data_IF_330054338815
#
_entry.id   IF_330054338815
#
_cell.length_a   1.000
_cell.length_b   1.000
_cell.length_c   1.000
_cell.angle_alpha   90.00
_cell.angle_beta   90.00
_cell.angle_gamma   90.00
#
_symmetry.space_group_name_H-M   'P 1'
#
loop_
_entity.id
_entity.type
_entity.pdbx_description
1 polymer ?
#
# COMPACT_ATOMS: atom_id res chain seq x y z
N UNK A 1 5.72 23.57 -14.32
CA UNK A 1 7.01 23.24 -13.39
C UNK A 1 7.37 21.42 -13.27
N UNK A 2 8.12 20.86 -13.56
CA UNK A 2 8.13 19.16 -13.76
C UNK A 2 8.31 19.23 -12.36
N UNK A 3 7.50 18.04 -11.95
CA UNK A 3 8.06 17.15 -10.31
C UNK A 3 9.62 16.65 -10.32
N UNK A 4 10.38 16.78 -9.16
CA UNK A 4 11.76 16.41 -9.28
C UNK A 4 11.33 14.94 -9.09
N UNK A 5 10.72 14.35 -8.75
CA UNK A 5 10.24 12.76 -8.64
C UNK A 5 9.78 12.01 -9.92
N UNK A 6 9.78 12.57 -10.99
CA UNK A 6 9.41 12.41 -12.23
C UNK A 6 10.54 11.93 -12.85
N UNK A 7 10.89 10.25 -13.59
CA UNK A 7 11.88 9.78 -14.20
C UNK A 7 12.30 10.78 -15.16
N UNK A 8 13.83 10.85 -15.66
CA UNK A 8 14.14 11.54 -16.56
C UNK A 8 14.68 10.87 -17.96
N UNK A 9 14.39 10.86 -18.93
CA UNK A 9 14.63 10.15 -20.41
C UNK A 9 16.04 10.03 -20.59
N UNK A 10 16.32 9.24 -21.29
CA UNK A 10 17.85 9.43 -21.95
C UNK A 10 18.33 10.76 -22.86
N UNK A 11 17.11 11.34 -22.94
CA UNK A 11 17.46 12.73 -23.67
C UNK A 11 17.14 13.73 -22.49
N UNK A 12 16.77 13.55 -21.61
CA UNK A 12 16.91 14.70 -20.34
C UNK A 12 15.33 15.08 -20.40
N UNK A 13 14.59 14.98 -20.84
CA UNK A 13 13.19 15.08 -20.64
C UNK A 13 12.85 14.11 -19.65
N UNK A 14 11.66 14.81 -18.93
CA UNK A 14 11.16 14.51 -17.63
C UNK A 14 10.00 14.64 -17.44
N UNK A 15 9.25 16.08 -17.78
CA UNK A 15 7.40 16.22 -18.10
C UNK A 15 7.11 16.18 -18.94
N UNK A 16 6.07 16.59 -19.69
CA UNK A 16 5.47 17.17 -20.79
C UNK A 16 4.41 18.69 -20.67
N UNK A 17 4.41 19.02 -21.31
CA UNK A 17 3.55 20.19 -21.12
C UNK A 17 3.00 20.83 -20.04
N UNK A 18 2.08 19.79 -19.45
CA UNK A 18 1.17 19.22 -18.78
C UNK A 18 2.16 19.11 -17.13
N UNK A 19 2.97 18.77 -17.17
CA UNK A 19 3.50 18.91 -15.96
C UNK A 19 3.51 17.21 -15.88
N UNK A 20 3.12 16.19 -16.81
CA UNK A 20 2.82 14.67 -16.17
C UNK A 20 4.19 14.06 -16.45
N UNK A 21 4.65 13.53 -15.76
CA UNK A 21 5.94 12.65 -15.90
C UNK A 21 5.86 11.68 -17.40
N UNK A 22 6.81 11.98 -18.10
CA UNK A 22 6.73 11.09 -19.06
C UNK A 22 7.01 9.27 -19.17
N UNK A 23 8.11 8.99 -18.06
CA UNK A 23 8.51 7.78 -18.12
C UNK A 23 8.11 7.62 -16.31
N UNK A 24 6.75 7.98 -16.08
CA UNK A 24 6.56 7.83 -14.56
C UNK A 24 7.40 8.10 -13.56
N UNK A 25 7.59 7.63 -12.11
CA UNK A 25 7.67 8.29 -11.20
C UNK A 25 8.99 7.60 -10.76
N UNK A 26 9.69 8.21 -10.02
CA UNK A 26 10.67 7.54 -9.31
C UNK A 26 10.37 6.81 -8.21
N UNK A 27 11.05 5.79 -7.56
CA UNK A 27 10.32 4.76 -6.65
C UNK A 27 9.80 5.44 -5.75
N UNK A 28 9.07 4.72 -4.74
CA UNK A 28 8.06 5.43 -4.08
C UNK A 28 7.37 6.66 -4.20
N UNK A 29 6.71 7.30 -5.25
CA UNK A 29 6.14 8.12 -5.61
C UNK A 29 5.17 7.77 -6.63
N UNK A 30 3.67 8.03 -6.76
CA UNK A 30 2.85 8.15 -7.81
C UNK A 30 1.85 8.88 -8.22
N UNK A 31 1.28 8.76 -9.17
CA UNK A 31 0.24 9.75 -9.63
C UNK A 31 0.92 10.24 -11.15
N UNK A 32 0.11 10.73 -12.22
CA UNK A 32 0.81 11.60 -13.39
C UNK A 32 1.70 12.51 -13.26
N UNK A 33 1.97 13.48 -12.14
CA UNK A 33 2.60 14.15 -11.61
C UNK A 33 4.03 13.93 -10.75
N UNK A 34 3.52 12.69 -9.96
CA UNK A 34 4.72 11.77 -9.11
C UNK A 34 4.93 12.84 -7.76
N UNK A 35 3.60 13.68 -8.02
CA UNK A 35 3.63 14.51 -6.31
C UNK A 35 3.15 13.57 -5.46
N UNK A 36 2.69 12.42 -5.08
CA UNK A 36 1.92 11.74 -4.38
C UNK A 36 3.22 10.68 -3.85
N UNK A 37 3.24 10.32 -2.88
CA UNK A 37 4.36 9.38 -2.30
C UNK A 37 3.46 7.93 -2.10
N UNK A 38 3.85 7.21 -2.24
CA UNK A 38 3.19 5.30 -1.86
C UNK A 38 3.06 5.56 -0.72
N UNK A 39 1.68 4.82 -0.35
CA UNK A 39 1.19 4.60 1.20
C UNK A 39 2.05 3.94 1.93
N UNK A 40 2.77 4.66 3.15
CA UNK A 40 3.41 4.02 4.46
C UNK A 40 3.63 2.71 4.66
N UNK A 41 2.46 2.63 4.72
CA UNK A 41 1.84 1.05 4.71
C UNK A 41 2.26 0.02 3.88
N UNK A 42 2.47 -0.07 2.63
CA UNK A 42 2.82 -1.13 1.67
C UNK A 42 3.59 -1.76 1.94
N UNK A 43 3.37 -3.12 2.02
CA UNK A 43 4.87 -4.47 2.50
C UNK A 43 5.85 -3.82 1.37
N UNK A 44 6.83 -3.90 1.66
CA UNK A 44 7.99 -3.98 0.62
C UNK A 44 8.74 -5.68 0.99
N UNK A 45 8.30 -6.39 0.01
CA UNK A 45 8.70 -7.83 -0.42
C UNK A 45 10.09 -7.98 -1.04
N UNK A 46 10.63 -7.10 -0.35
CA UNK A 46 12.28 -7.11 -1.14
C UNK A 46 12.53 -7.18 -2.58
N UNK A 47 11.29 -7.87 -3.77
CA UNK A 47 11.49 -8.46 -4.64
C UNK A 47 11.05 -7.50 -5.53
N UNK A 48 10.00 -6.74 -5.67
CA UNK A 48 9.81 -5.52 -6.48
C UNK A 48 10.47 -4.49 -6.40
N UNK A 49 11.06 -3.87 -7.43
CA UNK A 49 11.69 -2.51 -7.01
C UNK A 49 10.52 -1.44 -6.88
N UNK A 50 9.54 -1.78 -6.74
CA UNK A 50 8.40 -0.68 -6.62
C UNK A 50 7.59 -1.20 -5.53
N UNK A 51 7.01 -0.48 -4.64
CA UNK A 51 6.57 -0.47 -3.34
C UNK A 51 5.03 -0.38 -3.67
N UNK A 52 5.30 0.61 -4.76
CA UNK A 52 3.52 0.87 -5.44
C UNK A 52 3.39 1.00 -6.51
N UNK A 53 2.41 0.53 -7.41
CA UNK A 53 1.75 1.06 -8.54
C UNK A 53 2.30 2.62 -8.75
N UNK A 54 3.15 3.19 -9.54
CA UNK A 54 3.65 4.18 -10.04
C UNK A 54 1.93 5.25 -10.75
N UNK A 55 1.11 4.45 -11.06
CA UNK A 55 0.01 5.08 -11.63
C UNK A 55 -0.98 5.67 -10.58
N UNK A 56 -1.77 4.15 -9.47
CA UNK A 56 -2.65 4.98 -8.83
C UNK A 56 -2.58 4.92 -7.49
N UNK A 57 -1.19 4.39 -7.35
CA UNK A 57 -0.27 4.45 -5.93
C UNK A 57 -1.02 3.11 -5.35
N UNK A 58 -1.44 2.06 -5.52
CA UNK A 58 -1.62 0.59 -5.19
C UNK A 58 -0.40 -0.02 -4.69
N UNK A 59 -0.54 -0.97 -3.51
CA UNK A 59 0.41 -1.31 -3.19
C UNK A 59 1.02 -2.65 -3.68
N UNK A 60 1.68 -2.95 -4.29
CA UNK A 60 1.92 -3.97 -5.14
C UNK A 60 2.37 -5.14 -4.34
N UNK A 61 2.80 -5.45 -3.07
CA UNK A 61 3.10 -6.88 -2.26
C UNK A 61 2.08 -7.03 -1.45
N UNK A 62 1.03 -6.02 -1.32
CA UNK A 62 0.24 -5.82 -0.33
C UNK A 62 0.36 -5.12 1.06
N UNK A 63 -0.51 -5.32 1.89
CA UNK A 63 -0.13 -4.45 2.90
C UNK A 63 1.09 -4.87 4.41
N UNK A 64 1.63 -4.03 5.12
CA UNK A 64 1.91 -4.19 6.24
C UNK A 64 0.68 -4.90 7.52
N UNK A 65 1.08 -5.54 8.12
CA UNK A 65 0.10 -6.39 8.93
C UNK A 65 -0.36 -4.89 9.69
N UNK A 66 -1.80 -5.08 10.02
CA UNK A 66 -2.84 -4.35 10.81
C UNK A 66 -3.35 -3.40 9.76
N UNK A 67 -3.06 -3.54 8.41
CA UNK A 67 -3.33 -2.83 7.47
C UNK A 67 -4.23 -3.32 6.35
N UNK A 68 -5.62 -2.84 5.56
CA UNK A 68 -5.91 -3.40 4.23
C UNK A 68 -6.43 -2.34 3.20
N UNK A 69 -7.15 -3.01 2.37
CA UNK A 69 -7.44 -1.84 1.10
C UNK A 69 -6.13 -2.06 0.11
N UNK A 70 -6.15 -1.36 -1.18
CA UNK A 70 -5.42 -1.07 -2.34
C UNK A 70 -4.32 -0.16 -2.22
N UNK A 71 -4.56 0.91 -1.19
CA UNK A 71 -3.43 1.19 -0.55
C UNK A 71 -3.01 1.53 0.83
N UNK A 72 -3.55 0.26 1.58
CA UNK A 72 -3.43 0.11 3.28
C UNK A 72 -3.34 1.38 4.00
N UNK A 73 -4.38 2.18 3.98
CA UNK A 73 -4.61 3.60 4.46
C UNK A 73 -5.43 2.85 5.49
N UNK A 74 -6.44 2.12 5.69
CA UNK A 74 -7.32 1.37 6.35
C UNK A 74 -7.00 0.37 7.43
N UNK A 75 -7.13 0.74 8.51
CA UNK A 75 -6.29 -0.16 9.59
C UNK A 75 -7.21 -1.25 10.26
N UNK A 76 -6.98 -2.57 9.99
CA UNK A 76 -7.61 -3.43 10.18
C UNK A 76 -8.09 -3.19 12.03
N UNK A 77 -9.75 -4.04 12.27
CA UNK A 77 -10.29 -3.73 13.42
C UNK A 77 -9.18 -4.53 14.63
N UNK A 78 -9.55 -3.91 15.63
CA UNK A 78 -8.20 -4.91 16.85
C UNK A 78 -8.96 -6.12 17.86
N UNK A 79 -9.86 -6.38 16.91
CA UNK A 79 -10.58 -7.79 17.34
C UNK A 79 -10.15 -8.93 16.66
N UNK A 80 -9.49 -8.83 15.94
CA UNK A 80 -9.43 -9.93 14.94
C UNK A 80 -8.90 -10.78 15.73
N UNK A 81 -9.06 -12.01 15.55
CA UNK A 81 -7.88 -13.31 16.46
C UNK A 81 -6.65 -13.34 15.47
N UNK A 82 -5.82 -13.40 16.72
CA UNK A 82 -3.81 -13.62 15.80
C UNK A 82 -3.82 -14.86 15.12
N UNK A 83 -2.65 -15.08 14.24
CA UNK A 83 -2.79 -16.12 13.60
C UNK A 83 -1.74 -17.38 14.46
N UNK A 84 -2.67 -18.08 14.50
CA UNK A 84 -2.03 -19.64 15.04
C UNK A 84 -0.93 -19.90 14.27
N UNK A 85 0.02 -19.43 14.28
CA UNK A 85 1.51 -20.22 14.47
C UNK A 85 2.77 -19.28 14.77
N UNK A 86 3.63 -19.69 15.81
CA UNK A 86 5.13 -19.11 15.69
C UNK A 86 5.89 -17.63 16.15
N UNK A 87 4.85 -16.61 15.56
CA UNK A 87 5.14 -15.00 15.38
C UNK A 87 4.05 -14.52 15.73
N UNK A 88 4.95 -13.43 16.48
CA UNK A 88 3.95 -12.53 17.33
C UNK A 88 2.66 -12.25 16.90
N UNK A 89 1.63 -12.06 17.74
CA UNK A 89 0.00 -11.58 17.29
C UNK A 89 -0.08 -10.68 16.10
N UNK A 90 0.01 -11.03 14.62
CA UNK A 90 -0.12 -10.37 13.76
C UNK A 90 -1.85 -10.10 13.55
N UNK A 91 -2.41 -8.76 13.42
CA UNK A 91 -3.73 -8.88 13.25
C UNK A 91 -3.45 -8.87 11.28
N UNK A 92 -3.98 -9.81 10.72
CA UNK A 92 -4.20 -9.58 9.13
C UNK A 92 -5.58 -9.75 9.67
N UNK A 93 -6.02 -8.85 8.56
CA UNK A 93 -7.14 -8.86 7.67
C UNK A 93 -7.21 -8.97 6.57
N UNK A 94 -7.93 -10.00 5.76
CA UNK A 94 -7.72 -10.16 4.08
C UNK A 94 -7.48 -8.37 3.45
N UNK A 95 -7.71 -8.61 1.88
CA UNK A 95 -7.59 -7.46 1.46
C UNK A 95 -8.76 -6.30 1.64
N UNK A 96 -9.64 -7.12 2.44
CA UNK A 96 -11.06 -6.30 3.07
C UNK A 96 -11.02 -6.04 4.46
N UNK A 97 -11.73 -5.99 5.07
CA UNK A 97 -11.66 -5.35 6.39
C UNK A 97 -11.73 -6.77 7.54
N UNK A 98 -12.00 -7.41 7.23
CA UNK A 98 -12.68 -8.76 7.21
C UNK A 98 -11.28 -9.99 7.92
N UNK A 99 -11.57 -10.16 9.51
CA UNK A 99 -10.64 -11.13 10.22
C UNK A 99 -10.77 -12.35 9.43
N UNK A 100 -8.96 -12.91 9.42
CA UNK A 100 -9.16 -13.91 8.53
C UNK A 100 -8.70 -15.31 9.10
N UNK A 101 -8.72 -14.82 10.71
CA UNK A 101 -8.63 -16.12 11.81
C UNK A 101 -9.57 -15.81 12.86
N UNK A 102 -10.71 -15.13 12.62
CA UNK A 102 -12.24 -15.34 13.32
C UNK A 102 -11.84 -14.24 14.62
N UNK A 103 -12.49 -13.89 15.40
CA UNK A 103 -12.61 -12.66 16.87
C UNK A 103 -12.03 -13.16 17.61
N UNK A 104 -11.73 -12.69 18.44
CA UNK A 104 -11.51 -12.65 19.93
C UNK A 104 -12.74 -12.92 20.74
N UNK A 105 -12.72 -13.56 21.68
CA UNK A 105 -13.51 -13.84 23.22
C UNK A 105 -14.64 -12.81 23.18
N UNK A 106 -16.05 -12.72 22.85
CA UNK A 106 -17.09 -11.63 22.77
C UNK A 106 -16.89 -10.63 21.68
N UNK A 107 -16.45 -11.25 20.50
CA UNK A 107 -16.33 -10.45 19.39
C UNK A 107 -16.96 -11.65 18.34
N UNK A 108 -18.33 -10.87 16.82
CA UNK A 108 -18.71 -11.27 16.41
C UNK A 108 -18.38 -10.69 15.01
N UNK A 109 -19.00 -11.85 13.91
CA UNK A 109 -19.35 -11.06 12.59
C UNK A 109 -17.63 -10.83 11.61
N UNK A 110 -17.97 -10.74 10.68
CA UNK A 110 -16.32 -10.78 9.66
C UNK A 110 -15.71 -9.46 9.86
N UNK A 111 -15.85 -8.27 10.59
CA UNK A 111 -14.93 -7.75 11.33
C UNK A 111 -14.66 -7.16 12.36
N UNK A 112 -15.63 -8.34 13.29
CA UNK A 112 -14.90 -8.70 14.90
C UNK A 112 -15.80 -7.45 15.76
N UNK A 113 -16.72 -6.69 14.88
CA UNK A 113 -17.34 -5.24 15.50
C UNK A 113 -18.35 -5.41 16.41
N UNK A 114 -19.13 -6.59 16.86
CA UNK A 114 -19.61 -6.82 17.57
C UNK A 114 -20.69 -8.18 17.74
#
# INVERSE_FOLDING_TARGET
>A
MCSSNCKVTLTGETCDRQGQCIQGCKRGFYGQLCTDACPANCKNDGKSSDICDRRYGRCSAGCSPGWFGWKCNSPCYMNCAPVPEGKTPVIDCSKSSNCLFGCLAGWKGDTCGK
#
